data_IF_823250575744
#
_entry.id   IF_823250575744
#
_cell.length_a   1.000
_cell.length_b   1.000
_cell.length_c   1.000
_cell.angle_alpha   90.00
_cell.angle_beta   90.00
_cell.angle_gamma   90.00
#
_symmetry.space_group_name_H-M   'P 1'
#
loop_
_entity.id
_entity.type
_entity.pdbx_description
1 polymer ?
#
# COMPACT_ATOMS: atom_id res chain seq x y z
N UNK A 1 -18.96 18.75 -37.91
CA UNK A 1 -18.33 17.43 -37.21
C UNK A 1 -18.86 16.42 -36.26
N UNK A 2 -19.93 15.75 -37.02
CA UNK A 2 -20.31 14.87 -36.47
C UNK A 2 -19.76 13.49 -36.40
N UNK A 3 -19.17 13.29 -35.46
CA UNK A 3 -18.54 11.69 -34.97
C UNK A 3 -19.64 11.08 -34.01
N UNK A 4 -20.77 10.60 -34.49
CA UNK A 4 -21.47 8.98 -33.44
C UNK A 4 -21.07 8.15 -33.92
N UNK A 5 -19.88 7.47 -32.73
CA UNK A 5 -19.40 6.41 -32.97
C UNK A 5 -20.98 5.44 -32.62
N UNK A 6 -21.95 4.84 -33.06
CA UNK A 6 -22.92 4.26 -32.63
C UNK A 6 -22.47 3.34 -32.94
N UNK A 7 -21.57 1.94 -33.04
CA UNK A 7 -21.22 0.57 -33.03
C UNK A 7 -23.41 0.29 -32.57
N UNK A 8 -23.71 -0.05 -33.63
CA UNK A 8 -24.78 -0.68 -33.61
C UNK A 8 -24.56 -2.56 -32.84
N UNK A 9 -24.94 -2.71 -31.62
CA UNK A 9 -25.12 -3.95 -31.39
C UNK A 9 -25.68 -4.61 -32.49
N UNK A 10 -24.86 -5.40 -33.05
CA UNK A 10 -24.98 -6.60 -33.56
C UNK A 10 -25.93 -7.55 -32.77
N UNK A 11 -26.66 -7.32 -32.04
CA UNK A 11 -27.87 -8.38 -32.20
C UNK A 11 -28.06 -9.28 -33.32
N UNK A 12 -26.90 -10.44 -33.33
CA UNK A 12 -27.06 -11.98 -33.77
C UNK A 12 -28.68 -12.10 -33.90
N UNK A 13 -29.02 -12.39 -34.93
CA UNK A 13 -30.79 -12.93 -34.69
C UNK A 13 -31.03 -14.28 -33.56
N UNK A 14 -32.14 -13.29 -32.24
CA UNK A 14 -31.72 -13.90 -31.11
C UNK A 14 -32.15 -15.50 -31.26
N UNK A 15 -31.26 -16.14 -30.99
CA UNK A 15 -32.17 -17.61 -30.72
C UNK A 15 -32.76 -17.71 -29.70
N UNK A 16 -33.60 -18.12 -29.38
CA UNK A 16 -34.99 -18.24 -28.36
C UNK A 16 -34.29 -18.81 -27.34
N UNK A 17 -34.68 -17.78 -26.36
CA UNK A 17 -33.72 -17.59 -24.99
C UNK A 17 -34.35 -19.07 -24.51
N UNK A 18 -33.26 -19.53 -23.55
CA UNK A 18 -33.08 -20.94 -22.74
C UNK A 18 -34.30 -21.24 -21.51
N UNK A 19 -34.92 -22.49 -21.79
CA UNK A 19 -35.84 -22.49 -20.96
C UNK A 19 -35.42 -22.90 -19.36
N UNK A 20 -35.67 -22.36 -18.68
CA UNK A 20 -34.73 -22.24 -17.31
C UNK A 20 -35.43 -23.84 -16.81
N UNK A 21 -36.61 -24.29 -17.04
CA UNK A 21 -36.79 -25.57 -16.56
C UNK A 21 -36.28 -26.50 -17.20
N UNK A 22 -35.58 -26.19 -18.07
CA UNK A 22 -34.74 -27.52 -18.17
C UNK A 22 -33.16 -27.24 -17.97
N UNK A 23 -32.97 -26.48 -16.83
CA UNK A 23 -30.79 -25.91 -16.85
C UNK A 23 -30.50 -27.63 -15.97
N UNK A 24 -31.62 -28.05 -15.02
CA UNK A 24 -30.82 -29.12 -14.30
C UNK A 24 -31.58 -30.40 -14.70
N UNK A 25 -30.50 -31.11 -14.68
CA UNK A 25 -31.40 -32.75 -14.95
C UNK A 25 -31.62 -33.35 -13.62
N UNK A 26 -32.47 -34.91 -14.22
CA UNK A 26 -32.75 -35.64 -12.96
C UNK A 26 -31.85 -35.66 -11.13
N UNK A 27 -30.67 -35.79 -11.70
CA UNK A 27 -29.86 -35.80 -10.91
C UNK A 27 -29.26 -34.27 -9.83
N UNK A 28 -29.82 -33.12 -10.88
CA UNK A 28 -29.61 -31.98 -10.57
C UNK A 28 -28.60 -31.48 -10.33
N UNK A 29 -27.31 -31.72 -11.48
CA UNK A 29 -26.75 -30.82 -12.29
C UNK A 29 -26.78 -30.55 -13.48
N UNK A 30 -26.38 -29.07 -13.67
CA UNK A 30 -26.51 -28.27 -14.90
C UNK A 30 -26.56 -29.53 -16.29
N UNK A 31 -27.17 -29.68 -17.12
CA UNK A 31 -27.53 -30.12 -18.49
C UNK A 31 -26.60 -29.72 -19.52
N UNK A 32 -26.06 -30.76 -20.50
CA UNK A 32 -25.61 -30.34 -21.67
C UNK A 32 -25.85 -29.44 -22.32
N UNK A 33 -27.14 -29.03 -22.44
CA UNK A 33 -27.78 -27.54 -23.09
C UNK A 33 -27.77 -26.23 -22.21
N UNK A 34 -27.83 -26.90 -21.34
CA UNK A 34 -27.59 -25.63 -20.16
C UNK A 34 -26.67 -25.08 -20.03
N UNK A 35 -25.53 -25.42 -19.87
CA UNK A 35 -24.42 -25.40 -19.97
C UNK A 35 -23.67 -24.54 -20.80
N UNK A 36 -24.22 -25.25 -22.10
CA UNK A 36 -23.97 -24.26 -23.56
C UNK A 36 -24.54 -22.80 -23.73
N UNK A 37 -26.04 -23.03 -23.20
CA UNK A 37 -26.42 -21.77 -23.07
C UNK A 37 -26.07 -20.59 -22.16
N UNK A 38 -25.76 -21.10 -20.81
CA UNK A 38 -25.01 -20.47 -19.87
C UNK A 38 -23.85 -19.66 -20.93
N UNK A 39 -22.89 -20.47 -21.56
CA UNK A 39 -21.43 -20.23 -22.80
C UNK A 39 -22.25 -18.68 -23.34
N UNK A 40 -22.97 -18.99 -24.12
CA UNK A 40 -23.76 -18.41 -25.00
C UNK A 40 -24.75 -17.38 -24.43
N UNK A 41 -24.51 -17.09 -23.01
CA UNK A 41 -25.03 -15.92 -22.38
C UNK A 41 -27.02 -15.86 -22.90
N UNK A 42 -27.78 -17.12 -23.24
CA UNK A 42 -29.20 -17.26 -23.41
C UNK A 42 -29.97 -17.48 -22.38
N UNK A 43 -29.33 -17.98 -21.21
CA UNK A 43 -29.87 -17.77 -19.60
C UNK A 43 -30.38 -16.74 -19.47
N UNK A 44 -31.74 -16.51 -18.77
CA UNK A 44 -32.45 -14.92 -18.06
C UNK A 44 -31.59 -14.78 -16.74
N UNK A 45 -32.00 -13.67 -16.05
CA UNK A 45 -31.44 -12.91 -15.22
C UNK A 45 -31.69 -14.42 -13.56
N UNK A 46 -32.68 -15.04 -13.58
CA UNK A 46 -32.57 -16.05 -12.41
C UNK A 46 -31.90 -16.87 -12.73
N UNK A 47 -31.90 -18.16 -14.52
CA UNK A 47 -31.46 -18.97 -14.58
C UNK A 47 -29.51 -19.07 -14.52
N UNK A 48 -29.76 -17.32 -14.62
CA UNK A 48 -27.98 -16.92 -14.80
C UNK A 48 -27.56 -17.20 -12.81
N UNK A 49 -28.32 -16.83 -12.29
CA UNK A 49 -27.66 -16.52 -10.19
C UNK A 49 -28.15 -17.85 -10.55
N UNK A 50 -28.92 -19.02 -10.63
CA UNK A 50 -29.09 -20.44 -9.86
C UNK A 50 -27.65 -21.21 -10.88
N UNK A 51 -27.77 -20.91 -12.05
CA UNK A 51 -26.51 -21.21 -12.38
C UNK A 51 -25.15 -21.30 -11.46
N UNK A 52 -25.01 -19.68 -11.67
CA UNK A 52 -23.40 -19.52 -10.85
C UNK A 52 -23.90 -19.96 -9.05
N UNK A 53 -25.13 -19.82 -8.48
CA UNK A 53 -24.87 -21.07 -7.01
C UNK A 53 -24.41 -22.02 -7.15
N UNK A 54 -24.92 -23.27 -8.34
CA UNK A 54 -25.06 -24.40 -8.91
C UNK A 54 -23.33 -24.46 -8.57
N UNK A 55 -22.57 -23.62 -9.86
CA UNK A 55 -21.23 -24.09 -9.91
C UNK A 55 -20.23 -23.25 -8.70
N UNK A 56 -20.95 -22.90 -7.99
CA UNK A 56 -20.28 -22.90 -6.61
C UNK A 56 -20.03 -24.10 -5.70
N UNK A 57 -21.22 -24.65 -5.99
CA UNK A 57 -21.48 -25.71 -5.09
C UNK A 57 -21.28 -27.14 -5.50
N UNK A 58 -21.18 -27.55 -6.83
CA UNK A 58 -21.45 -28.82 -7.58
C UNK A 58 -19.82 -28.70 -8.16
N UNK A 59 -18.92 -29.29 -7.73
CA UNK A 59 -17.53 -29.74 -8.81
C UNK A 59 -17.16 -30.19 -9.78
N UNK A 60 -18.41 -31.22 -10.36
CA UNK A 60 -18.74 -31.66 -11.16
C UNK A 60 -19.15 -30.79 -12.22
N UNK A 61 -19.90 -30.25 -12.34
CA UNK A 61 -20.33 -29.07 -12.89
C UNK A 61 -19.45 -28.14 -13.53
N UNK A 62 -19.23 -27.67 -12.24
CA UNK A 62 -17.87 -26.70 -12.52
C UNK A 62 -16.44 -27.11 -12.95
N UNK A 63 -16.25 -28.19 -13.09
CA UNK A 63 -15.06 -29.06 -14.56
C UNK A 63 -15.70 -29.10 -15.47
N UNK A 64 -17.53 -29.23 -15.76
CA UNK A 64 -17.25 -29.39 -16.76
C UNK A 64 -17.39 -27.98 -17.69
N UNK A 65 -18.33 -27.40 -17.19
CA UNK A 65 -18.11 -25.48 -17.62
C UNK A 65 -16.19 -25.23 -17.82
N UNK A 66 -15.10 -25.34 -16.58
CA UNK A 66 -13.97 -25.10 -17.01
C UNK A 66 -13.43 -25.71 -18.20
N UNK A 67 -13.75 -26.85 -18.46
CA UNK A 67 -13.51 -27.63 -19.97
C UNK A 67 -14.29 -27.08 -20.68
N UNK A 68 -15.06 -26.44 -20.82
CA UNK A 68 -16.07 -25.92 -21.94
C UNK A 68 -15.60 -24.35 -22.33
N UNK A 69 -14.52 -24.03 -20.96
CA UNK A 69 -14.09 -22.91 -21.42
C UNK A 69 -13.00 -22.53 -21.97
N UNK A 70 -11.84 -24.07 -22.05
CA UNK A 70 -10.56 -23.96 -22.57
C UNK A 70 -10.97 -24.16 -24.07
N UNK A 71 -11.83 -24.25 -24.39
CA UNK A 71 -12.30 -24.47 -25.90
C UNK A 71 -12.69 -23.05 -26.54
N UNK A 72 -12.89 -22.57 -26.15
CA UNK A 72 -13.12 -20.35 -26.40
C UNK A 72 -11.73 -20.28 -26.67
N UNK A 73 -11.23 -19.98 -27.71
CA UNK A 73 -10.08 -18.90 -28.37
C UNK A 73 -9.95 -17.77 -27.79
N UNK A 74 -9.53 -17.58 -26.06
CA UNK A 74 -9.28 -16.26 -25.83
C UNK A 74 -8.49 -15.32 -26.89
N UNK A 75 -9.07 -13.90 -27.06
CA UNK A 75 -9.06 -12.91 -28.19
C UNK A 75 -7.53 -12.60 -27.48
N UNK A 76 -6.81 -12.30 -28.27
CA UNK A 76 -5.39 -11.69 -27.48
C UNK A 76 -5.80 -10.88 -27.13
N UNK A 77 -4.71 -10.17 -25.74
CA UNK A 77 -5.45 -8.78 -25.16
C UNK A 77 -5.39 -7.69 -26.15
N UNK A 78 -5.63 -6.45 -26.00
CA UNK A 78 -5.42 -5.38 -27.10
C UNK A 78 -4.20 -5.06 -26.47
N UNK A 79 -3.04 -5.73 -27.41
CA UNK A 79 -1.42 -5.18 -26.72
C UNK A 79 -1.15 -3.51 -26.10
N UNK A 80 -2.20 -2.74 -26.10
CA UNK A 80 -1.97 -1.32 -25.63
C UNK A 80 -3.04 -1.08 -24.54
N UNK A 81 -3.49 -2.29 -23.85
CA UNK A 81 -3.85 -1.68 -22.35
C UNK A 81 -2.89 -2.76 -21.58
N UNK A 82 -2.09 -3.69 -21.64
CA UNK A 82 -0.88 -4.60 -21.27
C UNK A 82 -0.05 -3.34 -20.38
N UNK A 83 0.78 -2.00 -21.31
CA UNK A 83 1.73 -1.23 -20.54
C UNK A 83 0.65 -0.30 -19.11
N UNK A 84 -0.68 -0.25 -19.54
CA UNK A 84 -1.07 1.05 -18.85
C UNK A 84 -1.25 0.21 -17.23
N UNK A 85 -1.94 -1.34 -17.16
CA UNK A 85 -2.90 -1.95 -15.66
C UNK A 85 -1.01 -2.41 -15.60
N UNK A 86 -0.25 -2.24 -16.28
CA UNK A 86 1.48 -2.86 -15.56
C UNK A 86 1.66 -1.55 -14.63
N UNK A 87 1.35 -0.24 -15.53
CA UNK A 87 1.77 1.12 -15.00
C UNK A 87 1.65 1.11 -13.37
N UNK A 88 -0.46 0.72 -13.48
CA UNK A 88 -0.91 0.83 -12.58
C UNK A 88 -0.64 -0.21 -11.49
N UNK A 89 -0.43 -1.24 -11.89
CA UNK A 89 0.17 -2.06 -10.42
C UNK A 89 1.36 -1.77 -9.86
N UNK A 90 2.26 -0.95 -11.13
CA UNK A 90 3.65 -0.65 -10.40
C UNK A 90 3.48 0.20 -9.40
N UNK A 91 2.71 1.32 -9.66
CA UNK A 91 2.65 2.71 -8.32
C UNK A 91 2.13 1.63 -7.77
N UNK A 92 0.33 1.00 -7.52
CA UNK A 92 0.09 0.43 -6.22
C UNK A 92 1.26 -0.30 -5.26
N UNK A 93 2.02 -0.85 -6.06
CA UNK A 93 3.19 -1.67 -5.19
C UNK A 93 4.09 -1.25 -4.67
N UNK A 94 4.94 0.26 -5.48
CA UNK A 94 5.80 0.70 -4.93
C UNK A 94 5.00 1.41 -3.60
N UNK A 95 3.73 2.04 -3.68
CA UNK A 95 3.80 2.96 -2.52
C UNK A 95 3.14 1.93 -1.05
N UNK A 96 2.81 1.05 -1.28
CA UNK A 96 3.08 0.01 -0.59
C UNK A 96 4.29 -0.71 0.27
N UNK A 97 5.02 -0.23 -0.74
CA UNK A 97 6.98 -0.86 -0.45
C UNK A 97 7.30 0.37 0.62
N UNK A 98 7.42 1.70 -0.06
CA UNK A 98 7.90 2.74 -0.13
C UNK A 98 6.99 3.06 1.93
N UNK A 99 5.71 3.31 2.15
CA UNK A 99 5.18 3.39 3.16
C UNK A 99 6.04 2.45 4.53
N UNK A 100 5.65 1.07 4.04
CA UNK A 100 6.11 0.21 5.24
C UNK A 100 7.80 0.73 5.22
N UNK A 101 8.95 1.20 3.87
CA UNK A 101 10.10 1.11 4.71
C UNK A 101 10.23 2.93 5.73
N UNK A 102 9.45 3.77 5.02
CA UNK A 102 9.15 4.84 5.50
C UNK A 102 9.17 4.24 7.78
N UNK A 103 8.30 3.10 7.47
CA UNK A 103 7.98 3.23 8.64
C UNK A 103 9.34 2.65 9.34
N UNK A 104 9.93 1.76 8.74
CA UNK A 104 10.91 0.81 9.55
C UNK A 104 12.18 1.69 9.50
N UNK A 105 12.32 2.86 8.98
CA UNK A 105 13.46 4.07 8.83
C UNK A 105 13.32 5.09 10.00
N UNK A 106 12.23 5.58 10.26
CA UNK A 106 11.45 6.35 11.34
C UNK A 106 11.90 5.86 12.73
N UNK A 107 11.43 4.32 12.91
CA UNK A 107 11.89 3.60 13.76
C UNK A 107 12.99 3.27 14.03
N UNK A 108 14.09 3.02 13.10
CA UNK A 108 15.64 3.26 13.38
C UNK A 108 16.14 4.16 13.83
N UNK A 109 15.75 5.32 13.09
CA UNK A 109 16.03 6.42 13.48
C UNK A 109 16.05 7.22 15.45
N UNK A 110 14.59 6.92 14.95
CA UNK A 110 14.18 6.93 16.77
C UNK A 110 14.62 6.02 17.84
N UNK A 111 15.20 4.45 17.25
CA UNK A 111 16.16 4.09 18.36
C UNK A 111 17.30 4.57 18.39
N UNK A 112 18.23 4.84 17.33
CA UNK A 112 19.21 5.64 17.64
C UNK A 112 19.30 6.83 18.68
N UNK A 113 18.03 7.58 18.30
CA UNK A 113 17.71 8.84 18.76
C UNK A 113 18.28 8.82 20.46
N UNK A 114 17.22 7.80 20.14
CA UNK A 114 16.53 7.16 22.18
C UNK A 114 18.31 6.64 22.66
N UNK A 115 18.95 5.73 22.26
CA UNK A 115 20.25 5.20 22.49
C UNK A 115 20.66 6.45 22.75
N UNK A 116 21.46 7.36 21.39
CA UNK A 116 22.43 8.62 21.38
C UNK A 116 22.34 9.53 22.48
N UNK A 117 20.97 9.71 22.79
CA UNK A 117 20.74 11.18 23.73
C UNK A 117 20.24 10.71 24.96
N UNK A 118 20.62 8.96 25.00
CA UNK A 118 20.73 8.87 26.77
C UNK A 118 19.24 8.27 27.58
N UNK A 119 18.61 8.53 26.70
CA UNK A 119 17.12 8.34 27.14
C UNK A 119 17.07 6.85 28.53
N UNK A 120 17.85 5.49 27.99
CA UNK A 120 18.22 4.58 28.79
C UNK A 120 18.91 4.74 30.37
N UNK A 121 19.71 6.14 29.61
CA UNK A 121 20.92 6.44 30.94
C UNK A 121 20.03 6.68 31.91
N UNK A 122 19.52 8.08 31.70
CA UNK A 122 18.45 8.31 32.76
C UNK A 122 17.35 7.80 33.39
N UNK A 123 16.65 6.40 33.06
CA UNK A 123 16.08 6.18 34.17
C UNK A 123 17.24 4.98 34.85
N UNK A 124 18.05 5.32 34.39
CA UNK A 124 19.64 4.19 35.29
C UNK A 124 19.99 4.80 36.50
N UNK A 125 19.99 5.67 36.46
CA UNK A 125 19.97 7.05 37.62
C UNK A 125 19.17 7.12 38.74
N UNK A 126 18.06 6.96 38.42
CA UNK A 126 16.77 6.66 39.58
C UNK A 126 16.91 5.01 39.86
N UNK A 127 17.56 4.11 39.78
CA UNK A 127 17.33 2.82 40.19
C UNK A 127 18.30 2.78 41.59
N UNK A 128 19.71 3.26 41.56
CA UNK A 128 20.30 2.72 42.66
C UNK A 128 20.32 3.77 43.78
N UNK A 129 18.79 3.65 44.82
CA UNK A 129 18.85 4.25 46.11
C UNK A 129 20.07 3.20 46.88
N UNK A 130 21.20 3.86 47.65
CA UNK A 130 21.08 3.36 48.93
C UNK A 130 20.27 3.74 49.49
N UNK A 131 19.74 2.09 50.71
CA UNK A 131 19.03 2.04 51.41
C UNK A 131 19.71 3.09 53.09
N UNK A 132 19.44 4.54 52.89
CA UNK A 132 19.58 4.74 53.73
C UNK A 132 18.26 6.49 53.95
N UNK A 133 17.39 5.85 55.64
CA UNK A 133 16.67 6.68 55.77
C UNK A 133 17.36 7.48 57.04
N UNK A 134 17.26 8.97 57.64
CA UNK A 134 15.91 9.78 57.73
C UNK A 134 16.03 11.09 57.35
N UNK A 135 14.79 11.96 57.64
CA UNK A 135 14.65 13.18 57.57
C UNK A 135 14.46 13.81 56.33
N UNK A 136 13.10 14.77 56.21
CA UNK A 136 12.34 15.26 54.81
C UNK A 136 12.81 16.71 54.53
N UNK A 137 12.96 16.83 53.26
CA UNK A 137 11.05 17.17 52.64
C UNK A 137 11.17 16.78 50.97
N UNK A 138 9.58 16.49 51.13
CA UNK A 138 9.36 15.63 49.98
C UNK A 138 9.66 16.61 48.42
N UNK A 139 10.65 15.47 48.08
CA UNK A 139 11.32 16.50 46.55
C UNK A 139 10.25 16.32 45.38
N UNK A 140 9.03 16.84 45.25
CA UNK A 140 8.23 17.23 44.24
C UNK A 140 8.58 16.29 43.18
N UNK A 141 7.97 15.64 42.30
CA UNK A 141 7.94 15.01 41.09
C UNK A 141 7.90 16.02 40.15
N UNK A 142 6.93 17.15 40.37
CA UNK A 142 7.00 18.41 39.60
C UNK A 142 8.57 18.98 38.82
N UNK A 143 9.31 18.68 40.43
CA UNK A 143 10.69 19.44 40.64
C UNK A 143 11.47 18.39 39.17
N UNK A 144 11.31 17.47 39.54
CA UNK A 144 11.92 16.14 38.53
C UNK A 144 11.17 16.47 37.51
N UNK A 145 10.38 16.61 37.34
CA UNK A 145 9.79 16.56 35.67
C UNK A 145 10.21 18.13 35.17
N UNK A 146 9.93 19.32 35.57
CA UNK A 146 11.06 20.50 35.12
C UNK A 146 12.12 20.22 34.85
N UNK A 147 12.59 19.78 35.92
CA UNK A 147 14.09 19.32 35.45
C UNK A 147 14.52 18.26 34.35
N UNK A 148 13.52 17.30 34.21
CA UNK A 148 14.42 16.85 32.51
C UNK A 148 13.27 17.87 31.88
N UNK A 149 12.36 18.58 31.78
CA UNK A 149 12.15 19.61 31.01
C UNK A 149 13.09 20.49 30.00
N UNK A 150 13.39 21.51 31.13
CA UNK A 150 14.86 21.83 31.30
C UNK A 150 15.99 21.37 30.28
N UNK A 151 16.70 20.17 30.80
CA UNK A 151 17.77 19.79 30.12
C UNK A 151 16.97 19.60 28.48
N UNK A 152 16.46 18.84 27.93
CA UNK A 152 15.33 18.51 26.93
C UNK A 152 15.40 19.97 25.98
N UNK A 153 15.17 20.94 26.92
CA UNK A 153 15.01 22.44 26.26
C UNK A 153 16.77 22.72 26.04
N UNK A 154 17.62 22.62 26.72
CA UNK A 154 18.85 22.93 26.42
C UNK A 154 19.66 21.64 25.12
N UNK A 155 19.18 20.35 25.43
CA UNK A 155 20.04 19.67 24.20
C UNK A 155 19.46 20.15 22.65
N UNK A 156 18.02 20.54 22.21
CA UNK A 156 17.42 20.63 21.80
C UNK A 156 18.32 22.67 20.90
N UNK A 157 18.33 23.37 22.15
CA UNK A 157 19.02 25.09 21.90
C UNK A 157 20.63 24.33 21.33
N UNK A 158 21.21 23.38 21.75
CA UNK A 158 22.59 22.84 21.38
C UNK A 158 22.65 22.22 19.99
N UNK A 159 21.53 21.68 19.48
CA UNK A 159 21.59 21.31 18.31
C UNK A 159 21.46 22.23 17.24
N UNK A 160 20.28 23.39 18.11
CA UNK A 160 19.89 24.56 16.69
C UNK A 160 20.82 25.27 16.43
N UNK A 161 21.67 25.28 17.68
CA UNK A 161 23.40 25.93 17.51
C UNK A 161 24.31 25.73 16.65
N UNK A 162 24.68 24.05 16.53
CA UNK A 162 25.48 23.49 16.15
C UNK A 162 25.13 23.35 14.47
N UNK A 163 23.75 23.23 13.86
CA UNK A 163 23.09 23.28 12.85
C UNK A 163 23.44 24.97 12.07
N UNK A 164 23.16 25.61 13.23
CA UNK A 164 23.02 27.42 12.75
C UNK A 164 24.90 27.52 12.33
N UNK A 165 25.56 26.64 13.57
CA UNK A 165 26.71 27.23 12.94
C UNK A 165 27.45 25.85 11.43
N UNK A 166 27.03 24.79 11.21
CA UNK A 166 27.34 24.59 10.22
C UNK A 166 26.77 24.87 8.59
N UNK A 167 25.57 25.21 9.06
CA UNK A 167 24.04 26.43 7.98
C UNK A 167 25.57 27.48 7.77
N UNK A 168 26.00 28.35 8.30
CA UNK A 168 26.78 29.45 8.20
C UNK A 168 27.99 29.40 7.39
N UNK A 169 28.77 28.43 8.18
CA UNK A 169 30.36 27.84 7.81
C UNK A 169 29.87 27.57 6.35
N UNK A 170 28.33 26.55 5.70
CA UNK A 170 28.53 26.23 4.18
C UNK A 170 28.28 27.27 3.54
N UNK A 171 27.59 28.29 4.09
CA UNK A 171 27.48 29.46 3.27
C UNK A 171 29.08 30.46 3.06
N UNK A 172 29.15 30.56 4.23
CA UNK A 172 30.66 31.18 3.66
C UNK A 172 32.14 30.55 2.52
N UNK A 173 31.78 29.03 2.83
CA UNK A 173 32.32 28.38 1.66
C UNK A 173 32.13 28.05 -0.03
N UNK A 174 30.83 28.73 -0.11
CA UNK A 174 30.43 28.93 -1.31
C UNK A 174 30.69 30.28 -1.66
N UNK A 175 30.65 31.08 -0.60
CA UNK A 175 31.30 32.73 -0.63
C UNK A 175 32.40 32.71 -1.30
N UNK A 176 33.35 32.30 -0.68
CA UNK A 176 34.52 32.27 -1.24
C UNK A 176 34.85 31.33 -2.48
N UNK A 177 34.43 30.10 -2.70
CA UNK A 177 34.33 29.40 -3.88
C UNK A 177 33.86 29.95 -5.24
N UNK A 178 33.06 31.56 -4.66
CA UNK A 178 33.30 32.76 -5.70
C UNK A 178 34.01 34.03 -6.65
N UNK A 179 34.91 33.40 -4.87
CA UNK A 179 35.77 34.98 -6.08
C UNK A 179 36.72 33.96 -6.75
N UNK A 180 37.26 34.88 -7.94
CA UNK A 180 37.81 34.74 -9.31
C UNK A 180 39.13 34.36 -8.84
N UNK A 181 39.44 33.47 -9.64
CA UNK A 181 41.20 33.19 -9.03
C UNK A 181 41.53 34.25 -10.04
N UNK A 182 43.09 35.31 -10.03
CA UNK A 182 43.88 35.81 -10.67
C UNK A 182 44.59 35.27 -11.29
N UNK A 183 44.31 34.84 -12.48
CA UNK A 183 45.41 34.71 -13.78
C UNK A 183 46.26 35.62 -13.48
N UNK A 184 47.53 35.40 -13.09
CA UNK A 184 48.94 35.88 -13.58
C UNK A 184 49.59 35.51 -14.62
N UNK A 185 49.18 36.79 -15.58
CA UNK A 185 50.21 36.64 -17.01
C UNK A 185 51.19 37.26 -16.96
N UNK A 186 52.37 36.46 -17.38
CA UNK A 186 53.17 36.42 -17.93
C UNK A 186 53.17 37.67 -19.19
#
# INVERSE_FOLDING_TARGET
>A
MTNKLDHPLQTSPSLPMFDNEQLFDSIGCLTTDGLQALQADRLDDLGRLEAAEHLTFCDRCLARYTALLDSIRLSAPMRDLIPQVQALMRLRRFRVLTNRYVSMAAAIVLAFALWRFGAFGSLSTVGRRPSELPDAPRTSVSDMMSGALTSISQGLGDLLGELQTTVRSGWDQLADRSAPTPHTGE
#
